data_IF_400819059409
#
_entry.id   IF_400819059409
#
_cell.length_a   1.000
_cell.length_b   1.000
_cell.length_c   1.000
_cell.angle_alpha   90.00
_cell.angle_beta   90.00
_cell.angle_gamma   90.00
#
_symmetry.space_group_name_H-M   'P 1'
#
loop_
_entity.id
_entity.type
_entity.pdbx_description
1 polymer ?
#
# COMPACT_ATOMS: atom_id res chain seq x y z
N UNK A 1 0.44 15.32 -17.63
CA UNK A 1 0.41 13.87 -17.81
C UNK A 1 1.58 13.01 -17.48
N UNK A 2 2.91 14.10 -17.28
CA UNK A 2 3.81 13.34 -17.36
C UNK A 2 4.59 13.19 -15.66
N UNK A 3 3.69 13.80 -14.56
CA UNK A 3 3.40 13.85 -12.73
C UNK A 3 2.87 12.55 -12.77
N UNK A 4 1.93 11.78 -13.47
CA UNK A 4 1.47 10.86 -13.46
C UNK A 4 2.18 9.52 -13.94
N UNK A 5 2.92 9.36 -14.98
CA UNK A 5 3.65 8.50 -15.21
C UNK A 5 4.74 8.29 -14.13
N UNK A 6 5.30 9.86 -13.73
CA UNK A 6 6.35 9.42 -12.50
C UNK A 6 5.96 9.02 -11.54
N UNK A 7 4.95 9.18 -10.99
CA UNK A 7 4.10 9.38 -9.69
C UNK A 7 3.88 7.15 -9.75
N UNK A 8 3.36 6.80 -10.87
CA UNK A 8 3.15 5.15 -11.23
C UNK A 8 4.69 4.59 -11.31
N UNK A 9 5.55 5.24 -11.86
CA UNK A 9 6.85 4.92 -11.55
C UNK A 9 7.80 4.67 -10.30
N UNK A 10 7.40 5.63 -9.53
CA UNK A 10 7.62 5.76 -8.14
C UNK A 10 6.93 4.86 -7.42
N UNK A 11 6.10 4.89 -7.14
CA UNK A 11 5.03 3.73 -6.77
C UNK A 11 5.26 2.23 -7.35
N UNK A 12 5.85 1.82 -8.69
CA UNK A 12 6.05 0.68 -8.94
C UNK A 12 7.50 0.38 -8.83
N UNK A 13 8.56 1.35 -8.20
CA UNK A 13 9.77 1.34 -7.68
C UNK A 13 9.84 1.42 -6.03
N UNK A 14 8.57 1.97 -5.40
CA UNK A 14 9.28 2.33 -3.90
C UNK A 14 9.68 1.43 -3.11
N UNK A 15 9.01 -0.03 -3.16
CA UNK A 15 9.93 -1.35 -2.30
C UNK A 15 11.59 -1.39 -2.77
N UNK A 16 11.65 -1.09 -3.70
CA UNK A 16 13.01 -1.44 -3.89
C UNK A 16 13.93 0.13 -3.46
N UNK A 17 13.31 1.21 -3.46
CA UNK A 17 13.93 2.46 -3.63
C UNK A 17 14.05 2.19 -1.49
N UNK A 18 12.47 1.71 -0.98
CA UNK A 18 12.90 1.48 0.13
C UNK A 18 14.16 0.95 0.24
N UNK A 19 14.31 -0.42 0.52
CA UNK A 19 15.07 -0.97 0.73
C UNK A 19 17.01 -0.49 0.77
N UNK A 20 16.73 0.73 -0.94
CA UNK A 20 18.68 0.75 -0.81
C UNK A 20 18.69 2.54 0.17
N UNK A 21 17.66 2.36 0.90
CA UNK A 21 17.72 3.73 2.09
C UNK A 21 18.42 3.52 3.45
N UNK A 22 18.83 4.33 3.87
CA UNK A 22 19.53 3.85 4.92
C UNK A 22 18.85 3.98 6.36
N UNK A 23 19.27 3.11 7.60
CA UNK A 23 18.65 2.72 8.21
C UNK A 23 17.68 3.86 9.21
N UNK A 24 18.00 4.99 9.37
CA UNK A 24 17.58 6.33 9.39
C UNK A 24 16.24 6.32 8.87
N UNK A 25 16.47 6.79 7.44
CA UNK A 25 16.07 7.06 6.72
C UNK A 25 14.18 5.87 6.18
N UNK A 26 14.84 4.70 6.01
CA UNK A 26 13.42 3.75 6.51
C UNK A 26 13.21 3.72 7.81
N UNK A 27 13.64 4.32 8.97
CA UNK A 27 12.76 4.23 10.02
C UNK A 27 11.79 5.42 10.10
N UNK A 28 12.37 6.23 9.25
CA UNK A 28 11.25 8.06 8.84
C UNK A 28 10.52 7.41 7.55
N UNK A 29 10.33 6.30 6.48
CA UNK A 29 9.74 6.46 5.82
C UNK A 29 8.52 5.39 6.08
N UNK A 30 8.52 4.54 7.18
CA UNK A 30 8.01 3.77 7.92
C UNK A 30 6.93 4.33 9.16
N UNK A 31 7.35 5.29 9.69
CA UNK A 31 7.09 6.58 10.41
C UNK A 31 5.72 7.40 9.78
N UNK A 32 6.07 7.43 8.54
CA UNK A 32 4.71 7.97 7.66
C UNK A 32 3.72 7.40 7.62
N UNK A 33 4.05 5.71 6.98
CA UNK A 33 2.99 5.11 6.68
C UNK A 33 2.36 4.22 7.71
N UNK A 34 2.87 4.12 8.84
CA UNK A 34 2.39 2.79 9.94
C UNK A 34 2.19 3.82 10.75
N UNK A 35 0.83 4.07 12.10
CA UNK A 35 0.77 4.55 13.05
C UNK A 35 1.40 3.32 14.61
N UNK A 36 1.12 1.99 14.12
CA UNK A 36 1.87 1.12 15.26
C UNK A 36 1.88 -0.37 14.41
N UNK A 37 3.20 -0.58 15.23
CA UNK A 37 3.53 -1.82 15.07
C UNK A 37 3.65 -2.71 16.42
N UNK A 38 2.51 -3.71 16.37
CA UNK A 38 3.07 -5.08 17.37
C UNK A 38 3.41 -6.23 16.97
N UNK A 39 4.14 -6.80 17.96
CA UNK A 39 4.31 -8.10 17.82
C UNK A 39 3.66 -8.98 18.75
N UNK A 40 2.66 -9.39 18.17
CA UNK A 40 1.49 -10.55 18.86
C UNK A 40 1.77 -11.85 18.34
N UNK A 41 1.86 -12.66 19.57
CA UNK A 41 2.22 -14.07 19.37
C UNK A 41 2.95 -14.71 17.72
N UNK A 42 4.10 -14.22 17.80
CA UNK A 42 4.61 -14.45 16.71
C UNK A 42 4.31 -13.94 15.29
N UNK A 43 3.66 -13.27 15.31
CA UNK A 43 3.09 -12.56 14.04
C UNK A 43 3.63 -10.99 13.77
N UNK A 44 3.70 -10.40 13.31
CA UNK A 44 3.96 -8.54 13.31
C UNK A 44 2.51 -8.23 12.43
N UNK A 45 1.43 -7.57 13.24
CA UNK A 45 0.78 -6.84 13.00
C UNK A 45 1.14 -5.16 12.85
N UNK A 46 1.04 -4.91 11.25
CA UNK A 46 1.59 -2.93 11.37
C UNK A 46 -0.11 -2.81 10.87
N UNK A 47 -0.28 -1.22 11.82
CA UNK A 47 -1.54 -0.38 11.86
C UNK A 47 -0.89 0.32 10.63
N UNK A 48 -1.64 0.77 9.45
CA UNK A 48 -1.68 1.70 8.42
C UNK A 48 -1.75 3.44 8.58
N UNK A 49 -1.44 4.19 8.44
CA UNK A 49 -1.90 5.69 8.67
C UNK A 49 -2.66 5.83 7.24
N UNK A 50 -3.81 6.76 7.34
CA UNK A 50 -4.60 7.60 6.52
C UNK A 50 -3.47 8.30 5.91
N UNK A 51 -3.66 8.07 4.51
CA UNK A 51 -4.77 7.60 3.32
C UNK A 51 -4.18 5.98 2.93
N UNK A 52 -3.18 5.56 3.40
CA UNK A 52 -2.51 4.41 2.74
C UNK A 52 -3.58 2.87 3.60
N UNK A 53 -4.30 3.35 4.16
CA UNK A 53 -5.10 2.49 5.02
C UNK A 53 -6.10 1.78 3.71
N UNK A 54 -6.62 2.43 2.78
CA UNK A 54 -7.11 2.64 1.70
C UNK A 54 -6.37 1.70 0.73
N UNK A 55 -5.28 1.90 0.00
CA UNK A 55 -4.59 1.08 -0.26
C UNK A 55 -4.37 0.33 0.01
N UNK A 56 -4.30 -0.23 1.11
CA UNK A 56 -3.69 -1.76 2.05
C UNK A 56 -5.28 -2.38 1.55
N UNK A 57 -6.89 -1.89 2.32
CA UNK A 57 -8.01 -2.58 1.91
C UNK A 57 -8.03 -3.10 0.21
N UNK A 58 -8.19 -1.86 -0.61
CA UNK A 58 -8.03 -2.33 -1.95
C UNK A 58 -7.37 -3.41 -2.47
N UNK A 59 -5.95 -3.47 -1.80
CA UNK A 59 -5.04 -4.35 -2.26
C UNK A 59 -5.29 -5.66 -1.73
N UNK A 60 -5.89 -5.97 -0.75
CA UNK A 60 -6.26 -7.53 -0.33
C UNK A 60 -7.31 -7.76 -0.50
N UNK A 61 -8.17 -7.11 -0.96
CA UNK A 61 -9.45 -7.19 -1.68
C UNK A 61 -9.18 -7.89 -3.53
N UNK A 62 -8.78 -7.13 -3.87
CA UNK A 62 -7.84 -7.41 -4.94
C UNK A 62 -7.43 -8.88 -5.27
N UNK A 63 -6.32 -9.04 -4.24
CA UNK A 63 -5.39 -10.19 -3.81
C UNK A 63 -6.88 -11.65 -3.42
N UNK A 64 -7.55 -11.47 -2.71
CA UNK A 64 -8.41 -11.84 -2.42
C UNK A 64 -9.26 -12.51 -3.82
N UNK A 65 -9.96 -11.65 -4.43
CA UNK A 65 -11.00 -12.15 -5.26
C UNK A 65 -9.85 -13.01 -6.47
N UNK A 66 -8.68 -12.13 -7.10
CA UNK A 66 -8.03 -13.34 -7.85
C UNK A 66 -7.58 -14.20 -7.69
N UNK A 67 -7.31 -14.92 -6.38
CA UNK A 67 -7.41 -16.36 -5.32
C UNK A 67 -8.48 -16.77 -5.68
N UNK A 68 -9.92 -16.24 -5.64
CA UNK A 68 -11.12 -16.63 -6.29
C UNK A 68 -11.55 -16.92 -7.55
N UNK A 69 -10.82 -16.48 -8.62
CA UNK A 69 -10.73 -16.73 -9.60
C UNK A 69 -11.80 -15.40 -10.62
N UNK A 70 -11.69 -14.36 -9.48
CA UNK A 70 -12.40 -13.63 -9.93
C UNK A 70 -12.16 -12.70 -10.79
N UNK A 71 -12.46 -12.50 -11.93
CA UNK A 71 -12.20 -11.11 -12.58
C UNK A 71 -11.97 -9.79 -12.12
N UNK A 72 -11.40 -8.81 -11.59
CA UNK A 72 -11.86 -7.84 -10.86
C UNK A 72 -12.10 -7.05 -11.68
N UNK A 73 -13.89 -6.49 -11.83
CA UNK A 73 -14.04 -5.23 -12.41
C UNK A 73 -13.09 -3.98 -12.87
N UNK A 74 -13.16 -3.20 -13.80
CA UNK A 74 -11.95 -2.56 -14.11
C UNK A 74 -12.40 -1.24 -13.41
N UNK A 75 -12.62 -1.08 -12.02
CA UNK A 75 -12.09 0.18 -11.14
C UNK A 75 -12.82 -0.42 -10.05
N UNK A 76 -12.07 -0.31 -8.66
CA UNK A 76 -12.83 -0.52 -7.45
C UNK A 76 -13.95 0.62 -7.06
N UNK A 77 -15.11 0.69 -6.04
CA UNK A 77 -15.90 1.33 -5.91
C UNK A 77 -15.17 2.78 -5.08
N UNK A 78 -14.48 2.00 -4.35
CA UNK A 78 -13.86 2.92 -3.35
C UNK A 78 -13.04 4.10 -4.05
N UNK A 79 -12.74 3.68 -5.50
CA UNK A 79 -11.76 4.99 -6.20
C UNK A 79 -12.93 5.54 -7.09
N UNK A 80 -13.93 5.44 -7.49
CA UNK A 80 -14.79 5.85 -8.23
C UNK A 80 -15.54 7.04 -7.96
N UNK A 81 -15.54 7.44 -6.32
CA UNK A 81 -16.21 8.30 -5.53
C UNK A 81 -17.87 7.57 -5.97
N UNK A 82 -18.47 8.24 -4.43
CA UNK A 82 -20.11 8.05 -4.26
C UNK A 82 -20.27 9.25 -5.36
N UNK A 83 -20.76 9.15 -6.68
CA UNK A 83 -21.44 10.07 -7.36
C UNK A 83 -22.88 10.55 -6.90
#
# INVERSE_FOLDING_TARGET
MEDGVRLLELARNASHLFDQQAPGEKKRILNLVLSNFEWHQGEVRAAFRQPFDLLIETATTAAAQEARGTKLPAGHPVWLGFL
#
